data_IF_993683267656
#
_entry.id   IF_993683267656
#
_cell.length_a   1.000
_cell.length_b   1.000
_cell.length_c   1.000
_cell.angle_alpha   90.00
_cell.angle_beta   90.00
_cell.angle_gamma   90.00
#
_symmetry.space_group_name_H-M   'P 1'
#
loop_
_entity.id
_entity.type
_entity.pdbx_description
1 polymer ?
#
# COMPACT_ATOMS: atom_id res chain seq x y z
N UNK A 1 -13.77 28.45 -4.84
CA UNK A 1 -12.47 28.26 -5.80
C UNK A 1 -11.54 28.78 -4.85
N UNK A 2 -10.52 28.10 -4.89
CA UNK A 2 -8.87 27.81 -4.64
C UNK A 2 -8.58 28.82 -5.66
N UNK A 3 -8.33 29.99 -5.23
CA UNK A 3 -7.49 30.50 -6.06
C UNK A 3 -5.59 30.54 -5.49
N UNK A 4 -5.16 29.85 -6.41
CA UNK A 4 -3.37 29.71 -5.95
C UNK A 4 -2.52 30.72 -7.02
N UNK A 5 -1.93 31.54 -6.52
CA UNK A 5 -1.25 32.47 -7.09
C UNK A 5 0.00 31.77 -7.38
N UNK A 6 0.81 31.46 -8.28
CA UNK A 6 1.81 30.78 -8.65
C UNK A 6 3.03 31.90 -9.12
N UNK A 7 4.48 31.93 -9.03
CA UNK A 7 5.24 32.40 -10.25
C UNK A 7 4.79 32.51 -11.85
N UNK A 8 3.91 31.96 -11.95
CA UNK A 8 3.19 31.85 -13.37
C UNK A 8 1.76 32.39 -13.67
N UNK A 9 1.80 33.21 -12.23
CA UNK A 9 0.68 33.57 -12.60
C UNK A 9 -0.60 32.85 -12.03
N UNK A 10 -2.13 33.23 -12.04
CA UNK A 10 -2.98 32.48 -11.71
C UNK A 10 -3.26 31.12 -12.43
N UNK A 11 -3.54 30.11 -11.62
CA UNK A 11 -3.67 29.16 -11.90
C UNK A 11 -5.17 28.17 -11.26
N UNK A 12 -6.65 29.04 -12.37
CA UNK A 12 -7.83 28.38 -12.51
C UNK A 12 -7.66 27.09 -12.89
N UNK A 13 -8.26 26.19 -12.09
CA UNK A 13 -9.07 24.67 -11.89
C UNK A 13 -10.37 24.59 -12.92
N UNK A 14 -10.15 23.84 -13.54
CA UNK A 14 -11.38 23.08 -13.53
C UNK A 14 -11.94 22.06 -13.93
N UNK A 15 -13.26 21.04 -13.46
CA UNK A 15 -13.51 19.97 -13.14
C UNK A 15 -14.83 19.71 -14.20
N UNK A 16 -14.60 18.80 -14.90
CA UNK A 16 -15.51 18.35 -15.58
C UNK A 16 -16.43 17.41 -15.30
N UNK A 17 -17.06 16.95 -14.90
CA UNK A 17 -17.98 15.94 -14.34
C UNK A 17 -19.26 15.95 -14.94
N UNK A 18 -20.00 14.43 -14.43
CA UNK A 18 -21.61 13.88 -14.74
C UNK A 18 -21.93 14.20 -13.06
N UNK A 19 -21.45 14.28 -12.17
CA UNK A 19 -21.52 14.21 -11.00
C UNK A 19 -22.72 15.26 -10.18
N UNK A 20 -24.16 15.20 -10.09
CA UNK A 20 -25.02 16.18 -9.46
C UNK A 20 -24.59 16.74 -8.17
N UNK A 21 -23.05 17.37 -7.37
CA UNK A 21 -22.90 17.63 -6.58
C UNK A 21 -22.14 19.20 -6.68
N UNK A 22 -22.32 20.01 -5.37
CA UNK A 22 -22.00 21.23 -4.93
C UNK A 22 -20.52 21.25 -5.65
N UNK A 23 -19.62 22.54 -6.69
CA UNK A 23 -19.06 22.83 -6.85
C UNK A 23 -17.51 22.67 -6.33
N UNK A 24 -17.62 23.37 -5.08
CA UNK A 24 -16.71 23.72 -3.81
C UNK A 24 -16.44 21.97 -2.89
N UNK A 25 -17.43 21.47 -2.89
CA UNK A 25 -17.58 19.45 -2.49
C UNK A 25 -16.92 19.20 -3.46
N UNK A 26 -17.55 18.90 -4.45
CA UNK A 26 -16.65 17.84 -5.42
C UNK A 26 -15.33 18.61 -6.12
N UNK A 27 -14.63 19.60 -5.78
CA UNK A 27 -12.92 20.01 -5.70
C UNK A 27 -12.20 19.74 -4.39
N UNK A 28 -12.88 20.16 -3.08
CA UNK A 28 -12.27 19.77 -1.57
C UNK A 28 -12.42 18.21 -1.52
N UNK A 29 -13.10 17.83 -1.60
CA UNK A 29 -13.79 16.53 -0.47
C UNK A 29 -13.36 15.06 -1.88
N UNK A 30 -13.68 15.50 -3.17
CA UNK A 30 -13.26 14.21 -4.33
C UNK A 30 -12.23 14.39 -4.93
N UNK A 31 -12.14 15.64 -5.59
CA UNK A 31 -10.80 15.94 -6.50
C UNK A 31 -9.43 15.95 -6.09
N UNK A 32 -9.61 16.96 -4.76
CA UNK A 32 -8.28 16.98 -4.24
C UNK A 32 -7.76 15.67 -3.56
N UNK A 33 -8.83 14.82 -3.28
CA UNK A 33 -8.65 13.30 -2.45
C UNK A 33 -8.04 12.81 -4.17
N UNK A 34 -7.78 12.61 -5.12
CA UNK A 34 -7.26 11.84 -5.78
C UNK A 34 -5.84 11.80 -6.04
N UNK A 35 -4.90 13.19 -5.77
CA UNK A 35 -3.84 12.83 -5.31
C UNK A 35 -3.22 12.10 -3.86
N UNK A 36 -3.98 12.22 -2.67
CA UNK A 36 -3.93 11.37 -1.76
C UNK A 36 -4.14 9.89 -1.78
N UNK A 37 -5.51 9.51 -2.99
CA UNK A 37 -4.99 8.21 -3.40
C UNK A 37 -4.94 7.64 -3.84
N UNK A 38 -4.53 8.08 -5.01
CA UNK A 38 -4.43 7.35 -6.29
C UNK A 38 -2.74 7.54 -6.79
N UNK A 39 -1.79 9.10 -6.45
CA UNK A 39 -0.59 9.36 -6.92
C UNK A 39 0.30 8.61 -5.32
N UNK A 40 -0.26 8.61 -4.37
CA UNK A 40 0.48 8.08 -3.11
C UNK A 40 0.35 6.37 -3.32
N UNK A 41 -0.50 5.81 -4.14
CA UNK A 41 -0.60 4.22 -4.41
C UNK A 41 0.54 3.92 -5.47
N UNK A 42 0.52 4.48 -6.18
CA UNK A 42 1.60 5.09 -7.27
C UNK A 42 3.01 4.68 -6.47
N UNK A 43 2.93 5.65 -6.05
CA UNK A 43 4.28 5.94 -5.56
C UNK A 43 4.60 4.84 -4.52
N UNK A 44 3.66 4.31 -3.95
CA UNK A 44 4.06 2.92 -3.04
C UNK A 44 4.24 1.97 -3.65
N UNK A 45 3.96 1.31 -5.01
CA UNK A 45 3.97 0.50 -5.89
C UNK A 45 5.44 0.69 -6.43
N UNK A 46 5.87 1.82 -7.41
CA UNK A 46 6.82 2.32 -7.94
C UNK A 46 7.87 2.39 -6.98
N UNK A 47 8.22 2.76 -5.63
CA UNK A 47 9.62 2.99 -4.72
C UNK A 47 9.56 1.99 -4.00
N UNK A 48 8.22 1.37 -3.37
CA UNK A 48 7.95 0.81 -2.02
C UNK A 48 8.34 -0.20 -2.12
N UNK A 49 7.62 -0.57 -3.57
CA UNK A 49 8.04 -2.87 -4.11
C UNK A 49 9.20 -2.36 -5.03
N UNK A 50 9.79 -1.20 -5.41
CA UNK A 50 10.63 -0.94 -7.06
C UNK A 50 9.71 -2.05 -8.05
N UNK A 51 8.58 -1.48 -8.49
CA UNK A 51 7.82 -1.91 -9.31
C UNK A 51 8.32 -1.53 -11.07
N UNK A 52 9.21 -0.35 -10.92
CA UNK A 52 10.15 0.48 -11.61
C UNK A 52 11.24 -0.50 -12.60
N UNK A 53 11.50 -1.30 -11.54
CA UNK A 53 12.64 -2.19 -11.84
C UNK A 53 12.37 -3.41 -13.08
N UNK A 54 12.34 -2.71 -14.33
CA UNK A 54 12.16 -3.57 -15.58
C UNK A 54 13.16 -3.24 -16.36
N UNK A 55 14.28 -4.12 -16.09
CA UNK A 55 15.38 -4.44 -16.76
C UNK A 55 15.54 -5.67 -17.77
N UNK A 56 14.45 -6.13 -17.97
CA UNK A 56 14.56 -7.62 -19.23
C UNK A 56 14.56 -6.96 -20.50
N UNK A 57 15.09 -8.20 -21.38
CA UNK A 57 14.86 -7.34 -22.91
C UNK A 57 13.75 -7.60 -23.48
N UNK A 58 12.82 -8.18 -23.15
CA UNK A 58 11.75 -8.62 -23.73
C UNK A 58 10.52 -8.08 -22.69
N UNK A 59 9.62 -6.83 -23.92
CA UNK A 59 8.68 -6.51 -22.80
C UNK A 59 7.48 -7.77 -22.33
N UNK A 60 6.92 -8.44 -22.71
CA UNK A 60 5.90 -9.30 -22.10
C UNK A 60 6.85 -10.11 -20.48
N UNK A 61 7.98 -9.98 -20.67
CA UNK A 61 8.86 -10.33 -19.43
C UNK A 61 8.66 -9.03 -18.07
N UNK A 62 9.06 -8.17 -18.74
CA UNK A 62 8.98 -6.72 -17.74
C UNK A 62 7.44 -6.72 -17.37
N UNK A 63 5.89 -6.65 -18.05
CA UNK A 63 4.96 -7.14 -18.33
C UNK A 63 4.54 -8.18 -16.79
N UNK A 64 5.14 -9.10 -16.95
CA UNK A 64 5.19 -10.30 -15.99
C UNK A 64 5.47 -9.92 -14.50
N UNK A 65 6.99 -9.12 -14.53
CA UNK A 65 7.23 -8.26 -13.39
C UNK A 65 6.83 -7.47 -12.77
N UNK A 66 6.03 -6.67 -13.55
CA UNK A 66 4.99 -5.69 -13.51
C UNK A 66 3.54 -6.14 -12.62
N UNK A 67 3.43 -7.45 -13.43
CA UNK A 67 2.31 -7.80 -12.73
C UNK A 67 2.61 -8.24 -10.94
N UNK A 68 3.83 -9.39 -10.90
CA UNK A 68 3.83 -10.01 -9.48
C UNK A 68 4.51 -8.77 -8.52
N UNK A 69 4.70 -7.89 -8.84
CA UNK A 69 4.88 -6.19 -8.06
C UNK A 69 3.60 -5.84 -7.79
N UNK A 70 2.91 -5.85 -8.58
CA UNK A 70 1.41 -5.31 -7.78
C UNK A 70 0.80 -6.17 -7.12
N UNK A 71 0.92 -7.50 -7.21
CA UNK A 71 0.11 -8.94 -6.52
C UNK A 71 0.84 -8.60 -5.51
N UNK A 72 2.00 -8.08 -4.80
CA UNK A 72 3.16 -8.16 -4.03
C UNK A 72 2.51 -7.21 -2.81
N UNK A 73 2.03 -5.58 -3.71
CA UNK A 73 1.94 -4.62 -3.21
C UNK A 73 0.49 -4.83 -2.81
N UNK A 74 -0.68 -5.61 -3.69
CA UNK A 74 -1.94 -5.94 -2.72
C UNK A 74 -1.77 -7.15 -1.81
N UNK A 75 -1.32 -7.57 -1.48
CA UNK A 75 -0.58 -8.63 -0.32
C UNK A 75 -0.49 -7.82 0.75
N UNK A 76 0.43 -6.70 0.61
CA UNK A 76 0.74 -5.79 1.61
C UNK A 76 -0.01 -5.15 2.04
N UNK A 77 -1.19 -4.34 1.10
CA UNK A 77 -2.27 -3.64 1.37
C UNK A 77 -3.45 -4.76 2.54
N UNK A 78 -3.69 -5.69 1.90
CA UNK A 78 -3.63 -6.73 2.94
C UNK A 78 -3.47 -6.49 4.71
N UNK A 79 -2.18 -6.91 4.26
CA UNK A 79 -1.31 -6.69 5.65
C UNK A 79 -1.73 -5.63 6.46
N UNK A 80 -1.65 -4.47 5.75
CA UNK A 80 -1.82 -3.11 6.28
C UNK A 80 -3.22 -3.26 7.04
N UNK A 81 -4.27 -3.35 6.08
CA UNK A 81 -5.61 -3.30 6.72
C UNK A 81 -5.88 -4.76 7.79
N UNK A 82 -4.86 -5.66 7.89
CA UNK A 82 -5.07 -6.91 9.15
C UNK A 82 -3.95 -5.89 10.38
N UNK A 83 -3.53 -5.23 10.17
CA UNK A 83 -2.70 -4.05 10.99
C UNK A 83 -3.15 -3.33 11.57
N UNK A 84 -4.75 -2.82 11.47
CA UNK A 84 -5.87 -2.04 12.35
C UNK A 84 -5.87 -2.24 13.30
N UNK A 85 -5.73 -0.84 13.70
CA UNK A 85 -5.62 -0.30 15.80
C UNK A 85 -3.86 -0.85 16.31
N UNK A 86 -3.08 -0.88 15.63
CA UNK A 86 -1.22 -0.91 15.64
C UNK A 86 -0.47 0.17 15.27
N UNK A 87 0.40 -0.02 16.00
CA UNK A 87 1.46 1.20 15.35
C UNK A 87 1.33 1.29 13.74
N UNK A 88 1.24 0.18 12.84
CA UNK A 88 1.65 -0.26 11.45
C UNK A 88 -0.04 0.19 10.86
N UNK A 89 -0.96 0.55 11.38
CA UNK A 89 -2.04 0.60 10.37
C UNK A 89 -1.86 1.59 9.62
N UNK A 90 -1.19 2.87 9.83
CA UNK A 90 -0.66 3.64 9.04
C UNK A 90 0.65 3.51 8.12
N UNK A 91 1.19 2.90 8.75
CA UNK A 91 2.74 2.24 8.09
C UNK A 91 2.56 2.34 6.21
N UNK A 92 4.14 2.99 6.07
CA UNK A 92 3.62 2.89 4.42
C UNK A 92 4.42 1.45 3.76
N UNK A 93 4.00 0.80 2.85
CA UNK A 93 4.60 -0.41 2.01
C UNK A 93 5.95 -1.14 2.58
N UNK A 94 6.56 -0.05 2.28
CA UNK A 94 8.50 -0.07 2.59
C UNK A 94 8.54 -0.27 3.88
N UNK A 95 7.72 0.29 4.92
CA UNK A 95 8.03 0.08 6.41
C UNK A 95 7.36 -1.67 6.84
N UNK A 96 6.50 -1.15 6.35
CA UNK A 96 5.95 -3.11 6.45
C UNK A 96 6.26 -4.03 5.54
N UNK A 97 7.30 -3.92 4.77
CA UNK A 97 8.25 -4.48 4.16
C UNK A 97 9.38 -4.81 4.55
N UNK A 98 9.75 -3.84 5.79
CA UNK A 98 11.02 -3.75 6.01
C UNK A 98 10.57 -4.06 8.05
N UNK A 99 9.61 -4.14 8.31
CA UNK A 99 9.53 -4.96 9.78
C UNK A 99 8.20 -6.26 9.91
N UNK A 100 7.97 -6.86 8.68
CA UNK A 100 7.52 -7.48 8.64
C UNK A 100 8.19 -8.84 7.72
N UNK A 101 8.23 -8.41 7.03
CA UNK A 101 9.37 -9.33 5.72
C UNK A 101 10.57 -9.58 6.04
N UNK A 102 11.27 -8.63 5.99
CA UNK A 102 12.86 -8.43 6.43
C UNK A 102 13.11 -8.78 7.99
N UNK A 103 12.02 -8.81 9.46
CA UNK A 103 12.61 -9.30 9.84
C UNK A 103 13.38 -10.32 10.38
N UNK A 104 14.47 -10.85 11.19
CA UNK A 104 14.79 -12.00 11.27
C UNK A 104 14.01 -12.68 12.32
N UNK A 105 13.97 -14.24 11.93
CA UNK A 105 13.25 -15.22 12.69
C UNK A 105 13.73 -16.82 11.95
N UNK A 106 13.48 -17.50 13.07
CA UNK A 106 13.80 -18.65 12.69
C UNK A 106 12.73 -19.59 12.26
N UNK A 107 12.63 -20.02 10.93
CA UNK A 107 11.68 -20.75 10.32
C UNK A 107 11.75 -22.15 9.97
N UNK A 108 10.69 -23.11 10.89
CA UNK A 108 11.02 -24.47 10.64
C UNK A 108 10.11 -24.59 9.80
N UNK A 109 10.42 -25.67 8.91
CA UNK A 109 9.20 -26.20 8.06
C UNK A 109 8.64 -27.38 8.10
N UNK A 110 7.27 -27.90 7.66
CA UNK A 110 7.11 -29.35 8.26
C UNK A 110 6.17 -29.80 7.21
N UNK A 111 5.72 -30.66 7.02
CA UNK A 111 4.95 -30.88 5.79
C UNK A 111 3.26 -30.49 6.13
N UNK A 112 2.72 -30.10 6.96
CA UNK A 112 1.37 -29.51 7.52
C UNK A 112 1.73 -28.51 8.31
N UNK A 113 3.25 -28.03 8.65
CA UNK A 113 2.97 -26.54 9.31
C UNK A 113 4.11 -25.66 9.30
N UNK A 114 3.80 -24.55 8.99
CA UNK A 114 5.13 -23.67 8.86
C UNK A 114 5.64 -22.79 9.95
N UNK A 115 6.37 -22.93 11.00
CA UNK A 115 6.93 -22.56 12.31
C UNK A 115 7.38 -21.22 11.95
N UNK A 116 7.20 -20.41 12.37
CA UNK A 116 7.55 -19.02 12.65
C UNK A 116 8.15 -18.37 13.95
N UNK A 117 9.55 -18.42 14.45
CA UNK A 117 10.09 -18.33 15.95
C UNK A 117 10.69 -16.62 15.41
N UNK A 118 9.66 -15.78 16.35
CA UNK A 118 10.47 -14.40 16.29
C UNK A 118 11.88 -14.69 17.51
N UNK A 119 12.75 -13.66 17.30
CA UNK A 119 13.43 -13.19 18.37
C UNK A 119 12.82 -13.15 20.13
N UNK A 120 13.18 -13.08 21.08
CA UNK A 120 12.79 -12.45 22.41
C UNK A 120 12.77 -11.09 22.46
N UNK A 121 13.45 -10.34 21.79
CA UNK A 121 13.55 -8.96 22.13
C UNK A 121 12.94 -8.24 20.62
N UNK A 122 12.12 -9.08 19.59
CA UNK A 122 11.38 -8.73 18.56
C UNK A 122 10.60 -7.33 18.65
N UNK A 123 10.59 -5.87 17.99
CA UNK A 123 10.31 -4.81 18.68
C UNK A 123 8.52 -4.60 18.11
N UNK A 124 8.60 -5.49 17.18
CA UNK A 124 7.04 -5.92 16.37
C UNK A 124 6.28 -7.08 16.71
N UNK A 125 6.93 -8.08 18.12
CA UNK A 125 6.66 -9.50 18.07
C UNK A 125 4.75 -9.42 17.90
N UNK A 126 4.26 -8.34 19.05
CA UNK A 126 2.81 -8.08 19.29
C UNK A 126 2.12 -7.88 17.70
N UNK A 127 2.65 -7.32 17.10
CA UNK A 127 2.05 -6.58 15.69
C UNK A 127 1.97 -8.17 14.77
N UNK A 128 3.05 -8.35 14.37
CA UNK A 128 3.22 -9.45 13.44
C UNK A 128 2.40 -10.55 14.05
N UNK A 129 2.21 -11.37 15.36
CA UNK A 129 1.62 -11.76 15.93
C UNK A 129 -0.38 -11.75 15.60
N UNK A 130 -0.68 -10.74 15.77
CA UNK A 130 -1.95 -10.12 15.98
C UNK A 130 -2.52 -10.17 14.33
N UNK A 131 -1.39 -9.78 12.83
CA UNK A 131 -1.39 -9.18 11.89
C UNK A 131 -1.98 -10.94 11.37
N UNK A 132 -1.02 -12.13 11.79
CA UNK A 132 -1.19 -13.29 11.67
C UNK A 132 -2.17 -13.70 11.70
N UNK A 133 -2.75 -13.68 12.97
CA UNK A 133 -3.72 -14.52 13.71
C UNK A 133 -4.94 -13.52 12.93
N UNK A 134 -5.41 -12.98 12.63
CA UNK A 134 -6.11 -11.92 11.69
C UNK A 134 -6.09 -12.34 10.00
N UNK A 135 -5.21 -12.59 9.84
CA UNK A 135 -5.31 -13.24 8.38
C UNK A 135 -5.35 -14.93 8.37
N UNK A 136 -5.28 -15.33 9.23
CA UNK A 136 -5.89 -16.76 9.11
C UNK A 136 -6.75 -17.29 9.46
N UNK A 137 -7.74 -16.41 10.61
CA UNK A 137 -9.39 -16.13 10.82
C UNK A 137 -9.85 -15.55 9.74
N UNK A 138 -9.58 -15.47 8.54
CA UNK A 138 -10.69 -15.25 7.20
C UNK A 138 -11.11 -13.90 7.38
N UNK A 139 -10.16 -12.85 7.59
CA UNK A 139 -10.77 -11.90 7.22
C UNK A 139 -11.18 -11.42 5.61
N UNK A 140 -11.83 -11.23 5.07
CA UNK A 140 -12.29 -10.73 4.01
C UNK A 140 -11.36 -9.68 3.40
N UNK A 141 -10.23 -10.07 2.53
CA UNK A 141 -9.87 -9.08 1.72
C UNK A 141 -11.14 -8.12 0.90
N UNK A 142 -11.94 -6.97 1.53
CA UNK A 142 -12.18 -6.25 0.84
C UNK A 142 -11.51 -5.13 -0.46
N UNK A 143 -11.97 -5.49 -1.68
CA UNK A 143 -11.21 -4.57 -2.70
C UNK A 143 -12.25 -3.47 -3.07
N UNK A 144 -11.81 -2.62 -2.71
CA UNK A 144 -13.06 -1.19 -3.17
C UNK A 144 -11.73 -0.69 -4.26
#
# INVERSE_FOLDING_TARGET
MKAEWLEKGANPRFIVTNLLTDAQELYDDFYVQRGASSEHRIKELKLGIKADRLSCQKFIVNQFRLFLSQAAYILLLGIRQAAQGTRLAKATVSRLKETLIKTAAKVSVSVRKVLVELADHCPFAYEISLISQRLSSGVQLIFF
#
